data_IF_558064096545
#
_entry.id   IF_558064096545
#
_cell.length_a   1.000
_cell.length_b   1.000
_cell.length_c   1.000
_cell.angle_alpha   90.00
_cell.angle_beta   90.00
_cell.angle_gamma   90.00
#
_symmetry.space_group_name_H-M   'P 1'
#
loop_
_entity.id
_entity.type
_entity.pdbx_description
1 polymer ?
#
# COMPACT_ATOMS: atom_id res chain seq x y z
N UNK A 1 6.92 17.74 10.91
CA UNK A 1 5.89 17.36 9.97
C UNK A 1 6.47 16.32 9.49
N UNK A 2 5.66 15.11 8.98
CA UNK A 2 6.07 14.38 8.42
C UNK A 2 6.60 14.13 7.16
N UNK A 3 7.62 13.50 6.71
CA UNK A 3 8.21 13.58 5.13
C UNK A 3 7.82 12.17 4.93
N UNK A 4 7.75 12.44 3.48
CA UNK A 4 7.18 11.20 2.40
C UNK A 4 8.73 10.38 1.73
N UNK A 5 8.65 9.13 1.16
CA UNK A 5 9.51 8.41 0.93
C UNK A 5 9.35 7.58 -0.51
N UNK A 6 10.23 7.59 -1.73
CA UNK A 6 9.42 6.47 -2.41
C UNK A 6 9.86 5.26 -2.54
N UNK A 7 8.87 3.87 -2.66
CA UNK A 7 9.40 2.94 -2.61
C UNK A 7 8.30 2.59 -3.62
N UNK A 8 9.32 2.09 -4.71
CA UNK A 8 8.78 1.71 -5.70
C UNK A 8 8.14 2.85 -7.00
N UNK A 9 6.97 2.92 -6.99
CA UNK A 9 5.66 3.89 -8.07
C UNK A 9 5.43 4.84 -6.31
N UNK A 10 5.56 4.46 -5.97
CA UNK A 10 4.94 4.84 -4.33
C UNK A 10 5.19 5.66 -3.56
N UNK A 11 4.73 7.24 -3.45
CA UNK A 11 5.25 7.84 -2.31
C UNK A 11 4.43 8.16 -0.92
N UNK A 12 5.12 6.85 -0.31
CA UNK A 12 4.67 6.61 1.33
C UNK A 12 4.62 8.17 2.33
N UNK A 13 3.54 7.98 3.06
CA UNK A 13 4.15 8.96 4.69
C UNK A 13 3.73 8.01 5.38
N UNK A 14 4.38 7.72 6.42
CA UNK A 14 4.33 6.81 7.36
C UNK A 14 3.47 7.49 8.42
N UNK A 15 2.21 7.15 9.15
CA UNK A 15 1.68 8.05 9.96
C UNK A 15 2.17 7.87 11.27
N UNK A 16 1.88 6.17 11.49
CA UNK A 16 2.05 5.64 12.66
C UNK A 16 3.58 5.82 13.27
N UNK A 17 4.60 6.23 12.44
CA UNK A 17 5.99 6.45 12.29
C UNK A 17 6.71 6.69 13.88
N UNK A 18 7.26 6.06 14.70
CA UNK A 18 7.64 7.12 16.17
C UNK A 18 6.20 7.10 16.89
N UNK A 19 5.06 5.95 16.57
CA UNK A 19 4.47 6.24 17.80
C UNK A 19 3.59 5.03 18.14
N UNK A 20 2.91 5.08 19.41
CA UNK A 20 3.43 3.84 20.23
C UNK A 20 2.08 2.56 19.59
N UNK A 21 1.54 2.97 18.18
CA UNK A 21 0.98 2.40 17.31
C UNK A 21 1.55 1.53 16.23
N UNK A 22 3.04 2.01 16.16
CA UNK A 22 3.96 1.72 15.09
C UNK A 22 3.80 0.04 15.27
N UNK A 23 4.01 -0.35 16.22
CA UNK A 23 3.90 -2.08 16.70
C UNK A 23 2.67 -3.06 16.24
N UNK A 24 1.59 -2.41 16.12
CA UNK A 24 0.71 -2.95 16.85
C UNK A 24 -0.30 -2.64 14.77
N UNK A 25 -0.07 -1.31 14.36
CA UNK A 25 -0.77 -1.36 13.06
C UNK A 25 -0.01 -0.23 11.80
N UNK A 26 0.04 -0.11 10.79
CA UNK A 26 1.33 0.88 9.89
C UNK A 26 0.23 1.36 9.23
N UNK A 27 -0.06 2.93 9.82
CA UNK A 27 -1.09 3.60 8.78
C UNK A 27 0.08 4.76 8.13
N UNK A 28 -0.85 4.23 6.75
CA UNK A 28 0.39 5.32 5.70
C UNK A 28 -0.57 5.83 4.64
N UNK A 29 0.00 7.13 4.79
CA UNK A 29 -0.51 7.61 3.01
C UNK A 29 -0.13 7.89 2.14
N UNK A 30 -0.73 7.14 0.94
CA UNK A 30 0.28 6.98 -0.45
C UNK A 30 -0.37 7.56 -1.38
N UNK A 31 0.53 8.17 -2.44
CA UNK A 31 0.42 8.74 -3.37
C UNK A 31 1.35 7.67 -4.73
N UNK A 32 0.54 7.82 -5.86
CA UNK A 32 1.00 7.25 -6.83
C UNK A 32 0.60 8.08 -8.10
N UNK A 33 2.05 8.23 -8.66
CA UNK A 33 1.88 9.60 -10.33
C UNK A 33 1.20 8.72 -11.28
N UNK A 34 0.31 9.87 -11.92
CA UNK A 34 -0.44 9.02 -13.00
C UNK A 34 0.61 8.37 -14.12
N UNK A 35 -0.03 7.32 -15.25
CA UNK A 35 0.74 5.93 -15.67
C UNK A 35 1.89 5.04 -15.27
N UNK A 36 1.06 4.95 -14.51
CA UNK A 36 2.35 4.50 -13.59
C UNK A 36 2.00 2.67 -12.89
N UNK A 37 3.01 2.03 -13.30
CA UNK A 37 2.85 0.53 -12.55
C UNK A 37 3.85 0.35 -11.64
N UNK A 38 3.05 -0.48 -10.31
CA UNK A 38 3.89 -1.14 -9.52
C UNK A 38 4.24 -2.64 -9.47
N UNK A 39 5.44 -2.86 -9.19
CA UNK A 39 5.99 -4.38 -9.48
C UNK A 39 4.72 -5.13 -8.51
N UNK A 40 3.99 -6.38 -8.70
CA UNK A 40 3.80 -6.88 -8.50
C UNK A 40 4.36 -7.59 -7.01
N UNK A 41 3.52 -7.65 -5.73
CA UNK A 41 4.60 -7.92 -4.29
C UNK A 41 3.27 -8.68 -3.65
N UNK A 42 3.42 -9.23 -2.17
CA UNK A 42 2.59 -9.62 -1.52
C UNK A 42 3.24 -9.56 -0.08
N UNK A 43 2.08 -9.47 1.09
CA UNK A 43 2.82 -9.37 2.42
C UNK A 43 2.15 -10.93 3.09
N UNK A 44 3.00 -11.48 3.70
CA UNK A 44 3.10 -12.72 3.59
C UNK A 44 1.68 -12.94 5.22
N UNK A 45 2.04 -11.82 6.13
CA UNK A 45 1.44 -12.10 7.47
C UNK A 45 0.27 -10.82 7.52
N UNK A 46 0.42 -10.08 6.71
CA UNK A 46 -0.27 -8.34 7.06
C UNK A 46 -1.34 -8.07 5.98
N UNK A 47 -2.53 -8.39 6.73
CA UNK A 47 -3.86 -7.95 5.76
C UNK A 47 -3.91 -6.23 5.37
N UNK A 48 -4.10 -5.62 4.57
CA UNK A 48 -3.97 -4.51 4.01
C UNK A 48 -5.46 -4.20 3.87
N UNK A 49 -5.85 -2.84 4.31
CA UNK A 49 -7.28 -2.29 3.57
C UNK A 49 -6.60 -0.84 3.19
N UNK A 50 -7.12 -0.65 1.78
CA UNK A 50 -7.26 0.92 1.62
C UNK A 50 -8.38 1.37 1.26
N UNK A 51 -8.23 2.72 1.45
CA UNK A 51 -9.26 4.04 1.54
C UNK A 51 -8.49 5.24 0.46
N UNK A 52 -9.44 4.76 -0.62
CA UNK A 52 -9.45 5.57 -1.66
C UNK A 52 -10.12 7.37 -1.38
N UNK A 53 -8.81 8.09 -1.13
CA UNK A 53 -8.87 9.14 -1.15
C UNK A 53 -9.33 10.40 -2.00
N UNK A 54 -8.47 9.85 -3.64
CA UNK A 54 -8.46 11.03 -4.44
C UNK A 54 -7.91 9.93 -5.69
N UNK A 55 -8.65 10.59 -7.11
CA UNK A 55 -8.29 10.03 -7.89
C UNK A 55 -8.75 8.51 -8.17
N UNK A 56 -8.46 7.87 -9.37
CA UNK A 56 -9.10 6.43 -9.47
C UNK A 56 -7.14 5.90 -10.01
N UNK A 57 -7.72 4.42 -9.67
CA UNK A 57 -6.98 3.63 -10.87
C UNK A 57 -7.37 1.93 -10.64
N UNK A 58 -6.72 1.00 -10.68
CA UNK A 58 -6.71 -0.27 -10.64
C UNK A 58 -5.64 -1.05 -9.56
N UNK A 59 -6.28 -1.34 -8.93
CA UNK A 59 -5.53 -2.42 -7.77
C UNK A 59 -5.52 -4.13 -8.68
N UNK A 60 -5.15 -4.57 -9.00
CA UNK A 60 -4.84 -5.79 -9.25
C UNK A 60 -4.58 -7.18 -8.22
N UNK A 61 -5.35 -7.93 -7.90
CA UNK A 61 -5.09 -8.48 -6.49
C UNK A 61 -5.17 -10.22 -7.24
N UNK A 62 -4.58 -10.98 -6.89
CA UNK A 62 -4.32 -12.46 -7.44
C UNK A 62 -5.12 -12.35 -9.19
N UNK A 63 -4.36 -11.67 -10.15
CA UNK A 63 -4.63 -11.19 -11.42
C UNK A 63 -6.12 -10.71 -11.34
N UNK A 64 -6.64 -10.66 -10.95
CA UNK A 64 -8.24 -9.74 -10.57
C UNK A 64 -7.71 -8.01 -10.69
N UNK A 65 -8.57 -7.91 -11.65
CA UNK A 65 -8.29 -6.56 -12.05
C UNK A 65 -9.80 -5.80 -10.86
N UNK A 66 -8.96 -5.11 -10.07
CA UNK A 66 -10.18 -3.89 -9.13
C UNK A 66 -10.06 -2.74 -9.75
N UNK A 67 -10.56 -1.40 -10.26
CA UNK A 67 -10.90 -0.34 -10.65
C UNK A 67 -11.27 -0.17 -8.87
N UNK A 68 -10.80 1.37 -8.80
CA UNK A 68 -11.55 1.95 -7.63
C UNK A 68 -11.24 3.50 -7.73
N UNK A 69 -11.77 3.98 -7.02
CA UNK A 69 -11.89 5.61 -7.17
C UNK A 69 -12.17 6.35 -6.20
N UNK A 70 -12.18 7.53 -6.01
CA UNK A 70 -12.42 8.09 -4.51
C UNK A 70 -14.08 7.73 -3.70
N UNK A 71 -13.45 7.66 -2.28
CA UNK A 71 -14.81 7.42 -1.94
C UNK A 71 -14.55 5.48 -1.52
N UNK A 72 -13.77 4.77 -2.14
CA UNK A 72 -13.79 3.15 -2.18
C UNK A 72 -12.86 2.64 -0.79
N UNK A 73 -13.31 1.67 -0.48
CA UNK A 73 -12.50 1.00 0.01
C UNK A 73 -12.14 -0.73 -0.19
N UNK A 74 -10.91 -0.89 -0.38
CA UNK A 74 -10.70 -2.40 -0.45
C UNK A 74 -9.66 -2.93 0.14
N UNK A 75 -9.82 -4.11 0.20
CA UNK A 75 -9.49 -5.00 1.43
C UNK A 75 -8.26 -6.04 0.35
N UNK A 76 -7.03 -6.24 0.71
CA UNK A 76 -6.19 -7.12 -0.02
C UNK A 76 -5.87 -7.99 1.48
N UNK A 77 -5.88 -9.38 1.20
CA UNK A 77 -6.11 -10.69 2.01
C UNK A 77 -4.61 -10.53 2.14
N UNK A 78 -3.80 -10.96 3.36
CA UNK A 78 -2.48 -11.87 3.36
C UNK A 78 -2.43 -12.59 2.49
N UNK A 79 -1.29 -12.41 2.04
CA UNK A 79 -0.44 -13.33 1.15
C UNK A 79 -1.17 -13.37 -0.33
N UNK A 80 -2.01 -12.23 -0.93
CA UNK A 80 -2.20 -12.17 -2.11
C UNK A 80 -1.25 -11.25 -2.65
N UNK A 81 -0.80 -11.94 -3.87
CA UNK A 81 -0.24 -10.72 -5.07
C UNK A 81 -0.81 -9.60 -5.45
N UNK A 82 -0.52 -8.63 -5.18
CA UNK A 82 -1.36 -7.54 -5.88
C UNK A 82 -0.06 -6.59 -6.38
N UNK A 83 -0.87 -5.76 -7.16
CA UNK A 83 -0.24 -4.02 -7.76
C UNK A 83 -1.21 -3.07 -7.93
N UNK A 84 -0.06 -2.12 -7.99
CA UNK A 84 -1.46 -0.82 -8.59
C UNK A 84 -1.15 -0.24 -10.05
N UNK A 85 -2.06 0.42 -10.55
CA UNK A 85 -1.83 1.05 -12.24
C UNK A 85 -2.53 1.88 -11.89
N UNK A 86 -1.85 2.97 -12.32
CA UNK A 86 -2.46 4.51 -12.45
C UNK A 86 -2.55 4.59 -13.66
N UNK A 87 -3.87 5.61 -14.13
CA UNK A 87 -4.26 6.07 -15.48
C UNK A 87 -3.72 7.88 -15.91
N UNK A 88 -4.61 8.60 -16.07
CA UNK A 88 -4.48 9.93 -16.61
C UNK A 88 -4.34 10.78 -15.22
N UNK A 89 -4.98 10.22 -14.21
CA UNK A 89 -4.63 10.65 -12.76
C UNK A 89 -4.18 10.06 -11.73
N UNK A 90 -3.14 10.94 -10.81
CA UNK A 90 -2.77 10.42 -9.98
C UNK A 90 -3.52 9.99 -8.86
N UNK A 91 -3.39 8.65 -7.79
CA UNK A 91 -4.65 8.04 -6.79
C UNK A 91 -3.48 7.86 -5.94
N UNK A 92 -4.45 8.40 -4.72
CA UNK A 92 -4.03 8.70 -3.32
C UNK A 92 -4.78 8.24 -2.54
N UNK A 93 -4.53 7.64 -1.56
CA UNK A 93 -4.98 6.05 -0.31
C UNK A 93 -4.55 6.33 0.93
N UNK A 94 -5.17 5.80 1.35
CA UNK A 94 -4.38 5.52 2.87
C UNK A 94 -4.94 3.93 3.37
N UNK A 95 -3.20 3.32 3.60
CA UNK A 95 -3.33 2.14 3.69
C UNK A 95 -3.00 1.83 5.08
N UNK A 96 -4.08 0.92 5.67
CA UNK A 96 -3.86 0.31 6.98
C UNK A 96 -3.43 -1.02 7.34
N UNK A 97 -2.55 -1.74 7.64
CA UNK A 97 -1.84 -2.87 7.32
C UNK A 97 -1.59 -3.45 8.96
N UNK A 98 -1.57 -4.46 9.58
CA UNK A 98 -2.11 -5.16 10.36
C UNK A 98 -1.60 -6.35 10.16
N UNK A 99 -0.19 -7.42 10.81
CA UNK A 99 0.68 -6.76 11.58
C UNK A 99 1.47 -6.04 10.12
N UNK A 100 2.44 -4.63 11.10
CA UNK A 100 2.71 -4.10 10.13
C UNK A 100 4.05 -4.63 9.41
N UNK A 101 4.07 -4.54 8.02
CA UNK A 101 4.88 -4.88 7.15
C UNK A 101 6.58 -4.69 7.74
N UNK A 102 6.98 -3.01 8.27
CA UNK A 102 8.16 -3.59 8.05
C UNK A 102 7.88 -2.97 10.04
N UNK A 103 8.46 -3.31 10.93
CA UNK A 103 9.25 -3.31 12.09
C UNK A 103 10.47 -3.50 12.69
N UNK A 104 10.96 -2.09 13.15
CA UNK A 104 12.24 -2.00 13.41
C UNK A 104 12.48 -2.59 14.69
N UNK A 105 11.69 -2.55 15.67
CA UNK A 105 12.48 -3.33 16.97
C UNK A 105 12.43 -4.88 16.77
N UNK A 106 11.40 -5.29 16.00
CA UNK A 106 11.65 -6.60 15.62
C UNK A 106 12.83 -7.00 14.25
N UNK A 107 13.45 -6.22 13.59
CA UNK A 107 13.57 -6.81 12.35
C UNK A 107 12.73 -6.84 11.00
N UNK A 108 11.27 -7.12 11.15
CA UNK A 108 10.52 -7.50 10.61
C UNK A 108 10.44 -6.57 9.09
N UNK A 109 10.56 -7.37 8.28
CA UNK A 109 10.16 -6.99 6.39
C UNK A 109 9.23 -7.75 5.86
N UNK A 110 7.96 -7.80 6.28
CA UNK A 110 6.80 -8.58 5.66
C UNK A 110 6.48 -8.04 4.29
N UNK A 111 7.60 -8.57 2.86
CA UNK A 111 6.98 -7.90 1.91
C UNK A 111 8.11 -9.19 0.68
N UNK A 112 7.54 -9.87 -0.62
CA UNK A 112 7.82 -10.49 -0.98
C UNK A 112 7.66 -10.12 -2.33
N UNK A 113 8.53 -9.74 -3.16
CA UNK A 113 8.52 -9.27 -4.74
C UNK A 113 8.48 -10.59 -5.66
N UNK A 114 7.22 -10.80 -6.69
CA UNK A 114 7.02 -11.17 -7.85
C UNK A 114 8.74 -11.32 -8.48
N UNK A 115 9.06 -12.45 -8.50
CA UNK A 115 10.23 -12.75 -9.43
C UNK A 115 9.38 -13.98 -10.92
N UNK A 116 10.29 -13.19 -11.87
CA UNK A 116 9.84 -13.97 -13.11
C UNK A 116 11.35 -14.90 -13.91
#
# INVERSE_FOLDING_TARGET
MLSGEYYDVFFVTQITRATALAHIVAVDRVRVEPEKCSQTHRHNEAETVLFIESGSGTVVINTIDHFVTAGDRLCIPRGAWHSVITGCEALIFTSVQSPPIHDEATGRHDLELETH
#
